data_IF_714411784262
#
_entry.id   IF_714411784262
#
_cell.length_a   1.000
_cell.length_b   1.000
_cell.length_c   1.000
_cell.angle_alpha   90.00
_cell.angle_beta   90.00
_cell.angle_gamma   90.00
#
_symmetry.space_group_name_H-M   'P 1'
#
loop_
_entity.id
_entity.type
_entity.pdbx_description
1 polymer ?
#
# COMPACT_ATOMS: atom_id res chain seq x y z
N UNK A 1 19.44 12.06 9.59
CA UNK A 1 19.18 10.96 10.55
C UNK A 1 19.80 9.82 10.16
N UNK A 2 20.41 8.71 11.09
CA UNK A 2 20.78 7.46 10.13
C UNK A 2 20.07 6.43 10.74
N UNK A 3 19.55 5.61 9.72
CA UNK A 3 18.94 4.51 9.83
C UNK A 3 19.71 3.22 9.06
N UNK A 4 19.31 1.93 9.84
CA UNK A 4 20.30 0.40 9.05
C UNK A 4 21.88 0.94 8.88
N UNK A 5 22.67 1.74 9.32
CA UNK A 5 23.69 1.50 9.17
C UNK A 5 24.11 3.56 8.06
N UNK A 6 22.87 4.03 7.61
CA UNK A 6 22.90 4.98 6.60
C UNK A 6 22.08 6.19 6.86
N UNK A 7 23.36 7.42 6.85
CA UNK A 7 22.78 8.58 7.05
C UNK A 7 21.94 9.71 5.82
N UNK A 8 20.60 9.65 6.18
CA UNK A 8 19.78 9.82 5.08
C UNK A 8 19.25 11.37 4.98
N UNK A 9 19.96 12.05 5.64
CA UNK A 9 19.50 13.23 6.11
C UNK A 9 18.67 13.70 6.82
N UNK A 10 18.15 14.74 6.74
CA UNK A 10 16.84 15.59 7.44
C UNK A 10 15.73 15.62 7.33
N UNK A 11 15.28 15.32 5.82
CA UNK A 11 13.75 16.06 5.36
C UNK A 11 12.82 15.14 6.03
N UNK A 12 13.01 14.17 6.58
CA UNK A 12 11.81 13.52 7.86
C UNK A 12 12.22 13.90 8.84
N UNK A 13 12.89 14.69 9.68
CA UNK A 13 12.93 14.62 10.92
C UNK A 13 11.61 15.36 11.62
N UNK A 14 11.06 16.20 10.95
CA UNK A 14 9.90 16.76 11.57
C UNK A 14 8.53 16.00 11.68
N UNK A 15 8.48 14.84 10.44
CA UNK A 15 7.85 13.78 10.62
C UNK A 15 8.23 13.00 11.60
N UNK A 16 8.84 12.08 11.41
CA UNK A 16 9.22 11.09 12.70
C UNK A 16 9.18 11.82 14.00
N UNK A 17 9.69 13.08 14.21
CA UNK A 17 9.22 13.51 15.66
C UNK A 17 7.76 14.00 16.16
N UNK A 18 6.86 14.06 15.14
CA UNK A 18 5.69 13.77 15.41
C UNK A 18 4.96 12.82 15.70
N UNK A 19 5.12 12.00 14.86
CA UNK A 19 4.70 10.44 14.93
C UNK A 19 5.33 9.32 15.91
N UNK A 20 6.93 9.67 16.25
CA UNK A 20 7.25 9.38 17.49
C UNK A 20 6.62 9.93 18.47
N UNK A 21 6.35 10.76 18.59
CA UNK A 21 6.06 11.24 20.11
C UNK A 21 4.44 11.18 20.41
N UNK A 22 3.72 11.06 18.94
CA UNK A 22 2.07 10.61 18.81
C UNK A 22 2.12 8.42 19.38
N UNK A 23 3.41 8.76 18.64
CA UNK A 23 3.01 6.95 18.99
C UNK A 23 3.58 6.38 20.71
N UNK A 24 4.92 7.35 21.60
CA UNK A 24 4.79 7.00 22.65
C UNK A 24 3.57 7.77 23.45
N UNK A 25 3.25 8.61 23.67
CA UNK A 25 1.82 9.05 24.55
C UNK A 25 1.06 8.51 23.78
N UNK A 26 0.04 7.90 22.92
CA UNK A 26 -0.93 7.24 22.42
C UNK A 26 -0.81 5.90 22.47
N UNK A 27 -0.19 5.10 22.26
CA UNK A 27 -0.09 3.88 22.36
C UNK A 27 1.86 2.88 23.31
N UNK A 28 2.12 4.05 24.17
CA UNK A 28 3.00 4.10 25.18
C UNK A 28 4.03 2.88 24.58
N UNK A 29 4.64 2.84 23.10
CA UNK A 29 5.60 1.80 22.16
C UNK A 29 6.71 2.86 22.00
N UNK A 30 7.70 2.92 21.59
CA UNK A 30 8.87 2.95 20.49
C UNK A 30 8.59 2.88 19.39
N UNK A 31 9.46 3.54 18.20
CA UNK A 31 9.82 3.16 16.76
C UNK A 31 10.83 2.61 16.84
N UNK A 32 11.31 1.69 16.05
CA UNK A 32 12.40 0.70 15.81
C UNK A 32 12.77 0.82 13.94
N UNK A 33 14.07 0.75 13.32
CA UNK A 33 14.34 0.64 12.60
C UNK A 33 15.24 -0.35 12.29
N UNK A 34 15.07 -1.67 11.21
CA UNK A 34 15.44 -2.80 11.38
C UNK A 34 15.73 -3.07 9.88
N UNK A 35 17.33 -3.95 9.31
CA UNK A 35 17.24 -3.98 7.87
C UNK A 35 16.79 -5.66 7.83
N UNK A 36 15.95 -5.17 6.64
CA UNK A 36 15.62 -6.88 5.87
C UNK A 36 16.10 -7.43 4.46
N UNK A 37 15.97 -8.60 4.26
CA UNK A 37 15.92 -9.23 2.28
C UNK A 37 14.42 -10.12 2.38
N UNK A 38 13.98 -9.03 1.25
CA UNK A 38 12.94 -9.64 0.49
C UNK A 38 12.27 -9.19 -0.34
N UNK A 39 11.22 -9.21 -1.02
CA UNK A 39 10.69 -8.40 -2.05
C UNK A 39 10.37 -7.16 -2.08
N UNK A 40 9.76 -6.80 -0.65
CA UNK A 40 9.35 -5.40 -0.65
C UNK A 40 10.17 -4.56 -0.23
N UNK A 41 9.62 -2.88 -0.22
CA UNK A 41 10.90 -1.69 -0.30
C UNK A 41 10.94 -1.43 1.75
N UNK A 42 9.31 -1.73 2.27
CA UNK A 42 9.69 -1.69 3.46
C UNK A 42 8.36 -2.32 4.03
N UNK A 43 8.61 -2.98 5.49
CA UNK A 43 7.20 -3.11 6.06
C UNK A 43 7.22 -2.57 7.67
N UNK A 44 6.28 -2.49 8.37
CA UNK A 44 5.54 -2.03 9.37
C UNK A 44 5.57 -3.27 10.47
N UNK A 45 5.96 -3.83 11.44
CA UNK A 45 5.63 -4.94 12.56
C UNK A 45 5.12 -4.24 13.43
N UNK A 46 4.15 -4.38 14.36
CA UNK A 46 3.47 -3.90 15.36
C UNK A 46 3.58 -4.87 16.26
N UNK A 47 4.35 -4.59 17.53
CA UNK A 47 4.55 -5.40 18.47
C UNK A 47 4.16 -5.22 19.96
N UNK A 48 4.29 -5.82 20.77
CA UNK A 48 3.51 -5.40 22.39
C UNK A 48 4.01 -3.98 22.80
N UNK A 49 5.22 -3.77 22.68
CA UNK A 49 6.25 -2.79 23.65
C UNK A 49 6.74 -1.88 22.21
N UNK A 50 7.36 -2.41 20.95
CA UNK A 50 7.42 -1.39 19.43
C UNK A 50 6.92 -1.90 18.28
N UNK A 51 7.17 -0.94 17.62
CA UNK A 51 6.92 -0.12 16.13
C UNK A 51 8.02 -0.87 15.46
N UNK A 52 8.30 -1.99 14.76
CA UNK A 52 9.69 -1.88 13.43
C UNK A 52 9.29 -1.43 12.31
N UNK A 53 9.99 -0.27 11.54
CA UNK A 53 10.16 0.07 10.30
C UNK A 53 10.97 -1.53 10.17
N UNK A 54 10.88 -1.88 8.96
CA UNK A 54 11.60 -2.62 8.57
C UNK A 54 12.15 -2.23 7.21
N UNK A 55 13.24 -2.21 6.55
CA UNK A 55 13.56 -1.30 5.37
C UNK A 55 14.35 -2.56 4.39
N UNK A 56 14.90 -2.52 3.18
CA UNK A 56 15.43 -3.49 2.37
C UNK A 56 16.55 -2.97 2.16
N UNK A 57 17.76 -4.22 2.88
CA UNK A 57 19.28 -3.70 2.69
C UNK A 57 19.99 -2.97 1.34
N UNK A 58 19.10 -2.86 0.32
CA UNK A 58 19.33 -2.87 -1.08
C UNK A 58 19.04 -1.73 -1.24
N UNK A 59 18.47 -0.96 -0.97
CA UNK A 59 17.64 0.18 -0.85
C UNK A 59 19.17 1.60 -0.87
N UNK A 60 19.15 2.38 -2.01
CA UNK A 60 20.57 3.51 -1.58
C UNK A 60 20.08 4.60 -1.03
N UNK A 61 21.27 5.38 -0.33
CA UNK A 61 20.83 6.17 0.47
C UNK A 61 20.02 7.21 0.02
N UNK A 62 19.71 7.30 -1.12
CA UNK A 62 18.92 8.51 -1.60
C UNK A 62 17.46 8.73 -1.76
N UNK A 63 17.22 6.92 -1.66
CA UNK A 63 15.67 6.43 -1.97
C UNK A 63 14.89 6.52 -0.50
N UNK A 64 15.63 5.82 0.62
CA UNK A 64 15.78 5.83 2.14
C UNK A 64 14.38 7.02 2.58
N UNK A 65 14.76 8.21 2.44
CA UNK A 65 14.04 9.26 2.84
C UNK A 65 12.04 8.79 2.47
N UNK A 66 12.23 8.61 0.98
CA UNK A 66 10.77 8.34 0.62
C UNK A 66 10.24 7.08 1.37
N UNK A 67 11.11 6.07 1.25
CA UNK A 67 10.25 4.31 1.84
C UNK A 67 10.37 4.39 3.58
N UNK A 68 10.62 5.08 4.27
CA UNK A 68 10.61 5.61 5.30
C UNK A 68 9.47 6.74 6.10
N UNK A 69 9.59 7.55 4.62
CA UNK A 69 7.91 8.37 4.82
C UNK A 69 6.93 7.80 4.72
N UNK A 70 6.68 6.48 3.55
CA UNK A 70 5.59 5.77 3.42
C UNK A 70 5.29 5.58 4.60
N UNK A 71 6.33 4.22 5.45
CA UNK A 71 6.26 3.42 6.35
C UNK A 71 5.72 4.36 7.47
N UNK A 72 6.15 6.08 7.78
CA UNK A 72 5.56 6.73 9.33
C UNK A 72 4.40 7.20 8.51
N UNK A 73 3.58 7.24 7.53
CA UNK A 73 2.53 7.64 6.67
C UNK A 73 1.83 6.59 7.08
N UNK A 74 1.60 5.08 7.25
CA UNK A 74 0.88 4.08 7.59
C UNK A 74 1.02 3.89 9.47
N UNK A 75 2.07 4.03 10.31
CA UNK A 75 2.12 4.80 11.46
C UNK A 75 0.84 5.74 11.63
N UNK A 76 0.92 6.40 11.06
CA UNK A 76 0.02 7.96 11.28
C UNK A 76 -1.28 7.74 10.61
N UNK A 77 -1.67 6.28 10.01
CA UNK A 77 -3.06 6.04 9.59
C UNK A 77 -3.51 5.25 10.32
N UNK A 78 -2.76 4.77 10.98
CA UNK A 78 -3.32 3.88 12.28
C UNK A 78 -3.61 4.93 13.11
N UNK A 79 -2.70 5.55 13.91
CA UNK A 79 -3.22 6.38 14.84
C UNK A 79 -4.09 7.76 14.42
N UNK A 80 -4.61 7.55 13.24
CA UNK A 80 -5.39 8.79 12.91
C UNK A 80 -6.52 7.89 13.00
N UNK A 81 -7.10 6.40 12.65
CA UNK A 81 -7.73 5.07 12.78
C UNK A 81 -8.47 5.32 11.56
N UNK A 82 -7.92 5.84 10.17
CA UNK A 82 -7.83 4.95 8.87
C UNK A 82 -8.39 4.14 9.18
N UNK A 83 -9.30 3.27 7.92
CA UNK A 83 -9.31 1.82 8.12
C UNK A 83 -8.46 0.59 7.86
N UNK A 84 -8.65 -0.26 7.58
CA UNK A 84 -7.90 -1.32 7.59
C UNK A 84 -8.22 -3.03 7.03
N UNK A 85 -8.22 -3.63 6.52
CA UNK A 85 -8.43 -4.70 5.64
C UNK A 85 -8.24 -5.84 6.64
N UNK A 86 -8.70 -6.59 7.09
CA UNK A 86 -8.40 -8.05 8.00
C UNK A 86 -9.38 -9.19 7.69
N UNK A 87 -8.55 -10.44 7.61
CA UNK A 87 -8.97 -11.50 7.61
C UNK A 87 -10.79 -11.56 7.93
N UNK A 88 -11.38 -12.51 7.94
CA UNK A 88 -12.53 -13.30 8.17
C UNK A 88 -12.46 -14.24 8.53
N UNK A 89 -13.42 -14.71 9.33
CA UNK A 89 -13.55 -16.75 9.87
C UNK A 89 -12.96 -17.99 8.62
N UNK A 90 -13.54 -17.70 7.62
CA UNK A 90 -12.68 -18.64 6.61
C UNK A 90 -11.58 -17.56 5.61
N UNK A 91 -10.43 -18.52 5.25
CA UNK A 91 -9.56 -17.40 4.88
C UNK A 91 -9.25 -18.82 3.49
N UNK A 92 -8.46 -17.92 2.35
CA UNK A 92 -8.69 -18.52 0.99
C UNK A 92 -7.19 -18.80 0.68
N UNK A 93 -6.48 -19.39 -0.11
CA UNK A 93 -5.62 -19.25 -0.88
C UNK A 93 -5.16 -18.17 -1.91
N UNK A 94 -4.67 -17.47 -1.75
CA UNK A 94 -4.13 -15.86 -1.72
C UNK A 94 -4.80 -14.72 -1.15
N UNK A 95 -5.94 -15.22 -0.44
CA UNK A 95 -6.54 -14.27 0.33
C UNK A 95 -5.86 -12.91 0.70
N UNK A 96 -4.33 -13.01 1.62
CA UNK A 96 -3.86 -12.19 2.43
C UNK A 96 -2.90 -11.13 1.63
N UNK A 97 -2.81 -11.67 0.22
CA UNK A 97 -1.96 -10.70 -0.98
C UNK A 97 -3.02 -9.93 -1.43
N UNK A 98 -4.22 -10.48 -2.01
CA UNK A 98 -5.78 -9.60 -2.00
C UNK A 98 -5.81 -8.59 -0.91
N UNK A 99 -5.71 -9.00 0.20
CA UNK A 99 -6.22 -8.03 1.58
C UNK A 99 -5.21 -6.83 1.74
N UNK A 100 -3.72 -7.57 1.49
CA UNK A 100 -2.87 -5.84 1.15
C UNK A 100 -2.74 -5.09 0.10
N UNK A 101 -3.47 -5.99 -1.01
CA UNK A 101 -3.58 -5.19 -2.24
C UNK A 101 -4.97 -4.40 -2.12
N UNK A 102 -6.06 -4.78 -1.44
CA UNK A 102 -6.84 -3.90 -1.73
C UNK A 102 -6.45 -2.77 -0.22
N UNK A 103 -5.91 -2.96 0.65
CA UNK A 103 -5.60 -1.90 1.78
C UNK A 103 -4.84 -0.95 0.83
N UNK A 104 -3.85 -1.47 0.43
CA UNK A 104 -2.45 -0.35 -0.48
C UNK A 104 -2.74 0.40 -1.76
N UNK A 105 -4.37 -0.29 -2.03
CA UNK A 105 -4.90 0.59 -3.24
C UNK A 105 -5.31 2.03 -2.63
N UNK A 106 -6.02 2.08 -1.71
CA UNK A 106 -6.37 3.16 -0.65
C UNK A 106 -5.48 3.59 0.12
N UNK A 107 -4.72 3.23 0.61
CA UNK A 107 -4.13 3.54 1.51
C UNK A 107 -2.50 4.26 1.08
N UNK A 108 -2.28 3.82 0.17
CA UNK A 108 -0.56 4.51 -0.43
C UNK A 108 -1.06 5.40 -1.08
N UNK A 109 -2.00 5.88 -1.90
CA UNK A 109 -2.17 7.05 -2.36
C UNK A 109 -1.96 7.91 -1.60
N UNK A 110 -2.73 7.81 -0.34
CA UNK A 110 -3.14 8.39 1.18
C UNK A 110 -1.71 9.15 1.71
N UNK A 111 -0.72 7.91 1.59
CA UNK A 111 0.54 8.57 2.25
C UNK A 111 1.51 9.36 0.93
N UNK A 112 0.93 8.87 -0.17
CA UNK A 112 2.35 9.28 -1.13
C UNK A 112 1.32 10.80 -0.98
N UNK A 113 0.09 11.09 -1.14
CA UNK A 113 0.00 12.45 -0.87
C UNK A 113 0.30 13.25 0.24
N UNK A 114 0.47 12.98 0.85
CA UNK A 114 1.06 13.39 2.64
C UNK A 114 2.37 14.15 2.71
N UNK A 115 2.79 12.68 1.81
CA UNK A 115 4.29 13.24 1.53
C UNK A 115 4.98 14.21 0.32
N UNK A 116 4.25 14.54 -0.40
CA UNK A 116 4.20 15.59 -1.71
C UNK A 116 4.61 16.85 -1.19
N UNK A 117 4.30 17.84 0.00
CA UNK A 117 4.91 18.60 0.66
C UNK A 117 6.67 18.36 1.27
N UNK A 118 6.46 17.40 1.64
CA UNK A 118 8.39 16.89 1.78
C UNK A 118 9.46 16.89 0.15
N UNK A 119 8.69 16.63 -0.95
CA UNK A 119 9.43 16.87 -2.12
C UNK A 119 10.82 15.49 -2.16
N UNK A 120 10.32 14.46 -1.75
CA UNK A 120 11.54 13.78 -1.44
C UNK A 120 11.49 13.08 -2.66
N UNK A 121 12.91 12.26 -3.41
CA UNK A 121 13.28 11.90 -4.31
C UNK A 121 12.48 10.57 -4.09
N UNK A 122 11.65 9.87 -5.18
CA UNK A 122 10.78 8.98 -5.35
C UNK A 122 11.37 7.68 -6.69
N UNK A 123 11.94 8.44 -7.58
CA UNK A 123 12.44 7.29 -8.89
C UNK A 123 13.05 6.56 -8.51
N UNK A 124 13.84 6.21 -7.66
CA UNK A 124 14.33 4.31 -7.71
C UNK A 124 13.10 3.25 -7.30
N UNK A 125 12.40 4.58 -5.86
CA UNK A 125 10.76 3.36 -5.94
C UNK A 125 10.32 3.18 -7.46
N UNK A 126 9.75 4.17 -7.73
CA UNK A 126 9.12 4.27 -9.09
C UNK A 126 9.87 2.95 -9.99
N UNK A 127 10.63 2.76 -10.39
CA UNK A 127 11.71 2.38 -11.24
C UNK A 127 11.73 0.70 -10.18
N UNK A 128 12.06 0.86 -9.15
CA UNK A 128 11.86 -0.82 -8.57
C UNK A 128 10.37 -1.31 -8.60
N UNK A 129 9.25 -0.71 -8.60
CA UNK A 129 7.62 -1.13 -9.02
C UNK A 129 7.76 -1.25 -9.94
N UNK A 130 7.98 -0.42 -10.94
CA UNK A 130 8.15 -0.33 -12.34
C UNK A 130 8.29 -2.00 -12.64
N UNK A 131 9.57 -2.02 -12.50
CA UNK A 131 10.03 -3.53 -12.71
C UNK A 131 9.56 -4.71 -12.31
N UNK A 132 9.24 -4.54 -10.87
CA UNK A 132 8.56 -5.71 -10.18
C UNK A 132 6.83 -5.90 -11.21
N UNK A 133 6.21 -5.27 -11.79
CA UNK A 133 4.71 -4.90 -12.27
C UNK A 133 5.33 -5.75 -13.74
N UNK A 134 6.54 -4.85 -14.28
CA UNK A 134 6.63 -6.08 -15.61
C UNK A 134 7.19 -7.77 -15.79
N UNK A 135 7.88 -7.86 -14.52
CA UNK A 135 8.39 -8.97 -14.53
C UNK A 135 6.98 -9.87 -13.71
N UNK A 136 5.93 -9.49 -13.13
CA UNK A 136 4.85 -9.92 -12.77
C UNK A 136 3.94 -10.39 -14.30
N UNK A 137 3.60 -9.21 -14.94
CA UNK A 137 2.99 -9.18 -16.30
C UNK A 137 3.70 -10.43 -16.96
N UNK A 138 4.81 -10.41 -16.82
CA UNK A 138 5.25 -11.23 -17.68
C UNK A 138 4.96 -13.01 -17.58
N UNK A 139 5.23 -12.92 -16.13
CA UNK A 139 5.11 -14.60 -15.37
C UNK A 139 3.48 -14.62 -14.83
N UNK A 140 2.87 -13.83 -15.49
CA UNK A 140 1.58 -13.92 -14.74
C UNK A 140 0.82 -15.58 -14.54
N UNK A 141 0.32 -15.90 -13.81
CA UNK A 141 -0.02 -17.56 -14.12
C UNK A 141 -1.99 -17.43 -14.58
N UNK A 142 -1.81 -18.34 -15.22
CA UNK A 142 -3.22 -18.32 -16.43
C UNK A 142 -4.46 -17.92 -15.56
N UNK A 143 -4.59 -18.15 -14.22
CA UNK A 143 -5.39 -18.33 -13.05
C UNK A 143 -5.71 -16.54 -13.04
N UNK A 144 -4.84 -15.63 -13.27
CA UNK A 144 -4.87 -14.38 -13.13
C UNK A 144 -6.26 -14.08 -14.21
N UNK A 145 -6.20 -14.32 -15.46
CA UNK A 145 -7.48 -14.11 -16.03
C UNK A 145 -8.89 -15.15 -15.72
N UNK A 146 -8.72 -15.44 -14.56
CA UNK A 146 -9.93 -16.21 -14.50
C UNK A 146 -11.06 -15.32 -13.36
N UNK A 147 -11.74 -14.37 -13.87
CA UNK A 147 -12.85 -13.65 -13.12
C UNK A 147 -13.70 -14.71 -11.74
N UNK A 148 -13.37 -13.84 -10.98
CA UNK A 148 -13.66 -14.21 -9.86
C UNK A 148 -12.43 -14.63 -8.87
N UNK A 149 -11.38 -15.34 -9.01
CA UNK A 149 -10.41 -15.98 -8.81
C UNK A 149 -9.59 -15.25 -8.07
N UNK A 150 -9.21 -15.39 -6.69
CA UNK A 150 -8.20 -14.03 -6.20
C UNK A 150 -6.77 -13.71 -6.87
N UNK A 151 -6.39 -14.28 -7.97
CA UNK A 151 -5.25 -14.26 -8.76
C UNK A 151 -5.87 -12.80 -9.17
N UNK A 152 -6.55 -12.67 -10.19
CA UNK A 152 -7.71 -11.87 -10.85
C UNK A 152 -7.59 -10.58 -10.23
N UNK A 153 -8.72 -10.72 -8.79
CA UNK A 153 -8.81 -9.24 -7.61
C UNK A 153 -7.65 -9.45 -7.47
N UNK A 154 -6.47 -9.87 -7.30
CA UNK A 154 -5.54 -8.97 -6.70
C UNK A 154 -4.56 -8.30 -8.10
N UNK A 155 -4.34 -8.68 -9.08
CA UNK A 155 -4.16 -8.07 -10.79
C UNK A 155 -5.36 -7.18 -10.73
N UNK A 156 -6.45 -6.89 -10.83
CA UNK A 156 -7.38 -5.77 -10.90
C UNK A 156 -6.74 -5.11 -9.87
N UNK A 157 -7.14 -5.06 -8.26
CA UNK A 157 -6.31 -4.25 -7.31
C UNK A 157 -5.17 -2.89 -7.72
N UNK A 158 -4.24 -4.07 -8.54
CA UNK A 158 -2.61 -3.78 -8.71
C UNK A 158 -3.33 -2.81 -9.60
N UNK A 159 -3.53 -3.00 -11.13
CA UNK A 159 -4.12 -2.29 -12.27
C UNK A 159 -4.31 -1.04 -11.52
N UNK A 160 -5.69 -1.31 -10.85
CA UNK A 160 -5.93 0.36 -10.29
C UNK A 160 -5.29 1.24 -9.51
N UNK A 161 -4.36 0.82 -8.82
CA UNK A 161 -3.36 1.12 -7.77
C UNK A 161 -2.55 2.05 -8.58
N UNK A 162 -2.07 0.74 -9.58
CA UNK A 162 -0.91 1.91 -10.87
C UNK A 162 -1.46 2.54 -12.03
N UNK A 163 -2.96 2.52 -11.46
CA UNK A 163 -3.40 4.01 -12.62
C UNK A 163 -3.40 4.88 -11.43
N UNK A 164 -3.48 5.15 -10.25
CA UNK A 164 -3.66 6.52 -9.62
C UNK A 164 -1.94 7.00 -9.23
N UNK A 165 -1.12 5.97 -8.75
CA UNK A 165 0.25 6.58 -8.20
C UNK A 165 1.59 6.33 -9.25
N UNK A 166 1.12 5.28 -10.56
CA UNK A 166 2.56 4.87 -11.09
C UNK A 166 2.67 6.27 -12.47
N UNK A 167 3.54 7.37 -12.41
CA UNK A 167 4.30 8.01 -12.93
C UNK A 167 3.53 7.75 -14.42
N UNK A 168 3.16 8.64 -15.17
CA UNK A 168 2.17 8.49 -16.09
C UNK A 168 3.18 7.93 -17.82
N UNK A 169 3.99 8.45 -18.15
CA UNK A 169 5.07 8.00 -18.79
C UNK A 169 5.47 6.49 -18.49
N UNK A 170 5.75 6.03 -17.58
CA UNK A 170 5.75 4.48 -16.92
C UNK A 170 5.01 4.08 -17.31
N UNK A 171 3.83 4.72 -16.82
CA UNK A 171 2.44 3.50 -16.70
C UNK A 171 1.76 3.38 -18.20
N UNK A 172 1.80 4.57 -19.14
CA UNK A 172 1.04 4.17 -20.18
C UNK A 172 1.25 3.26 -21.07
N UNK A 173 2.99 2.29 -21.33
CA UNK A 173 2.93 1.39 -22.21
C UNK A 173 3.01 -0.02 -20.94
N UNK A 174 2.83 -0.16 -19.60
CA UNK A 174 2.16 -0.95 -18.80
C UNK A 174 1.13 -1.45 -19.25
N UNK A 175 0.41 -0.06 -18.95
CA UNK A 175 -1.44 -0.89 -19.00
C UNK A 175 -1.85 -1.15 -20.11
N UNK A 176 -0.91 -0.91 -21.34
CA UNK A 176 -1.37 -1.54 -22.65
C UNK A 176 -0.94 -2.92 -22.63
N UNK A 177 0.36 -3.20 -21.71
CA UNK A 177 0.80 -4.36 -21.79
C UNK A 177 -0.16 -5.46 -20.88
N UNK A 178 -0.93 -4.61 -19.53
CA UNK A 178 -1.83 -5.36 -18.50
C UNK A 178 -3.23 -6.20 -19.49
N UNK A 179 -3.54 -5.01 -20.27
CA UNK A 179 -4.67 -4.92 -20.94
C UNK A 179 -4.56 -6.22 -22.20
N UNK A 180 -3.24 -6.66 -22.37
CA UNK A 180 -2.99 -7.90 -23.48
C UNK A 180 -2.59 -8.87 -22.58
N UNK A 181 -2.20 -8.80 -21.56
CA UNK A 181 -1.83 -10.37 -21.08
C UNK A 181 -3.08 -10.82 -19.63
N UNK A 182 -3.77 -9.54 -19.35
CA UNK A 182 -4.54 -9.82 -18.40
C UNK A 182 -5.73 -8.57 -18.17
N UNK A 183 -6.76 -9.13 -19.58
CA UNK A 183 -7.45 -8.30 -20.54
C UNK A 183 -8.48 -8.21 -19.23
N UNK A 184 -9.26 -9.31 -18.33
CA UNK A 184 -10.31 -9.06 -17.68
C UNK A 184 -10.04 -8.47 -16.12
N UNK A 185 -8.66 -8.64 -15.87
CA UNK A 185 -7.97 -8.10 -14.58
C UNK A 185 -8.26 -6.63 -14.93
N UNK A 186 -7.47 -6.02 -16.22
CA UNK A 186 -7.51 -4.58 -16.46
C UNK A 186 -9.23 -3.79 -16.38
N UNK A 187 -10.08 -4.46 -16.97
CA UNK A 187 -11.29 -4.20 -17.35
C UNK A 187 -12.11 -4.00 -15.39
N UNK A 188 -11.84 -4.93 -14.78
CA UNK A 188 -12.34 -4.84 -13.13
C UNK A 188 -11.27 -3.74 -12.76
N UNK A 189 -10.02 -3.85 -12.73
CA UNK A 189 -9.14 -2.83 -12.47
C UNK A 189 -9.60 -1.49 -12.73
N UNK A 190 -10.28 -0.89 -14.14
CA UNK A 190 -10.79 -0.02 -14.42
C UNK A 190 -12.26 0.65 -13.61
N UNK A 191 -12.99 -0.59 -13.43
CA UNK A 191 -14.37 -0.29 -12.57
C UNK A 191 -13.63 0.49 -11.47
N UNK A 192 -12.90 -0.48 -10.59
CA UNK A 192 -12.76 -0.55 -9.56
C UNK A 192 -11.76 1.10 -9.25
N UNK A 193 -10.92 1.38 -10.01
CA UNK A 193 -10.80 2.85 -10.72
C UNK A 193 -11.60 4.40 -10.16
N UNK A 194 -12.47 3.84 -11.16
CA UNK A 194 -13.48 5.03 -11.54
C UNK A 194 -14.22 4.95 -10.23
N UNK A 195 -14.64 4.02 -9.42
CA UNK A 195 -15.49 3.63 -8.22
C UNK A 195 -14.80 4.84 -7.39
N UNK A 196 -13.44 4.18 -7.10
CA UNK A 196 -12.73 5.09 -5.64
C UNK A 196 -12.01 6.63 -6.01
N UNK A 197 -11.95 6.77 -7.66
CA UNK A 197 -11.59 8.09 -7.60
C UNK A 197 -12.65 9.49 -7.38
N UNK A 198 -14.50 8.81 -7.71
CA UNK A 198 -15.11 9.52 -6.90
C UNK A 198 -15.29 10.06 -5.51
N UNK A 199 -14.95 8.99 -4.81
CA UNK A 199 -14.81 8.96 -3.26
C UNK A 199 -13.71 9.58 -2.49
N UNK A 200 -12.37 9.28 -3.19
CA UNK A 200 -10.72 9.26 -2.79
C UNK A 200 -10.38 8.74 -1.07
N UNK A 201 -9.25 9.36 -1.02
CA UNK A 201 -8.98 8.57 0.21
C UNK A 201 -8.60 9.53 1.67
N UNK A 202 -8.62 10.83 0.88
CA UNK A 202 -8.14 12.23 1.80
C UNK A 202 -8.70 11.96 3.33
N UNK A 203 -9.36 11.66 3.85
CA UNK A 203 -10.14 10.84 5.15
C UNK A 203 -10.39 9.80 5.54
N UNK A 204 -10.33 9.47 6.56
CA UNK A 204 -10.43 7.83 7.57
C UNK A 204 -11.92 7.70 6.94
N UNK A 205 -13.18 8.68 6.78
CA UNK A 205 -14.06 8.08 6.38
C UNK A 205 -14.41 7.95 4.62
N UNK A 206 -13.67 8.38 3.78
CA UNK A 206 -13.35 8.53 2.46
C UNK A 206 -12.73 7.24 2.20
N UNK A 207 -11.92 6.76 2.93
CA UNK A 207 -10.11 5.84 2.89
C UNK A 207 -11.68 4.54 3.07
N UNK A 208 -12.73 4.66 4.31
CA UNK A 208 -13.56 3.46 4.62
C UNK A 208 -14.30 3.21 3.25
N UNK A 209 -14.85 3.86 2.86
CA UNK A 209 -15.91 4.02 1.60
C UNK A 209 -15.49 3.46 0.62
N UNK A 210 -14.59 3.98 -0.06
CA UNK A 210 -13.55 3.37 -0.95
C UNK A 210 -12.80 1.99 -1.10
N UNK A 211 -12.82 1.78 0.16
CA UNK A 211 -12.16 0.24 0.42
C UNK A 211 -12.98 -0.50 0.27
N UNK A 212 -14.39 -0.02 0.47
CA UNK A 212 -15.89 -1.35 0.63
C UNK A 212 -16.07 -1.19 -0.80
N UNK A 213 -16.22 -0.12 -1.53
CA UNK A 213 -17.04 0.03 -3.34
C UNK A 213 -15.53 -0.83 -3.58
N UNK A 214 -14.38 -0.89 -3.27
CA UNK A 214 -13.61 -1.47 -4.18
C UNK A 214 -13.73 -3.36 -3.73
N UNK A 215 -14.09 -3.37 -2.76
CA UNK A 215 -13.92 -4.57 -1.88
C UNK A 215 -15.07 -5.30 -2.48
N UNK A 216 -16.40 -4.83 -2.91
CA UNK A 216 -17.84 -5.10 -3.27
C UNK A 216 -17.30 -5.32 -4.83
N UNK A 217 -16.74 -4.63 -5.51
CA UNK A 217 -17.18 -4.54 -6.90
C UNK A 217 -15.96 -5.95 -7.45
N UNK A 218 -15.51 -5.84 -6.70
CA UNK A 218 -14.76 -7.25 -6.60
C UNK A 218 -15.02 -8.74 -5.84
N UNK A 219 -16.19 -8.85 -5.30
CA UNK A 219 -16.88 -9.65 -4.50
C UNK A 219 -16.11 -10.54 -3.47
N UNK A 220 -15.41 -9.50 -2.74
CA UNK A 220 -14.01 -9.96 -1.76
C UNK A 220 -14.94 -10.31 -0.50
N UNK A 221 -16.04 -10.23 -0.12
CA UNK A 221 -16.97 -9.64 1.20
C UNK A 221 -16.50 -11.36 1.75
N UNK A 222 -16.23 -12.15 1.30
CA UNK A 222 -16.30 -13.91 2.04
C UNK A 222 -14.60 -13.78 2.36
N UNK A 223 -13.89 -12.84 2.58
CA UNK A 223 -12.65 -13.50 2.81
C UNK A 223 -11.69 -11.96 2.84
N UNK A 224 -12.12 -10.42 2.89
CA UNK A 224 -11.46 -9.16 2.88
C UNK A 224 -12.31 -8.73 4.12
N UNK A 225 -12.65 -8.67 5.24
CA UNK A 225 -13.41 -8.15 6.25
C UNK A 225 -12.82 -6.55 5.94
N UNK A 226 -13.34 -5.14 5.98
CA UNK A 226 -13.06 -4.30 6.29
C UNK A 226 -13.39 -3.32 7.53
N UNK A 227 -12.30 -3.77 8.53
CA UNK A 227 -12.15 -3.01 9.37
C UNK A 227 -12.44 -1.21 10.33
N UNK A 228 -13.65 -1.19 10.23
CA UNK A 228 -13.99 0.87 10.56
C UNK A 228 -13.04 0.83 12.38
N UNK A 229 -12.10 1.63 12.21
CA UNK A 229 -11.42 1.55 13.15
C UNK A 229 -11.58 2.87 13.93
N UNK A 230 -12.65 3.27 13.68
CA UNK A 230 -13.36 4.51 14.40
C UNK A 230 -14.64 3.50 15.10
N UNK A 231 -15.35 3.01 14.80
CA UNK A 231 -16.43 2.34 15.34
C UNK A 231 -16.02 0.97 15.87
N UNK A 232 -15.04 0.49 15.67
CA UNK A 232 -14.66 -1.11 16.09
C UNK A 232 -15.38 -1.83 15.42
N UNK A 233 -15.65 -1.89 14.10
CA UNK A 233 -16.43 -2.77 13.67
C UNK A 233 -15.71 -3.27 12.56
N UNK A 234 -16.07 -4.62 12.21
CA UNK A 234 -15.71 -5.07 10.75
C UNK A 234 -17.72 -5.54 10.35
N UNK A 235 -16.59 -4.86 8.21
CA UNK A 235 -17.92 -4.26 7.62
C UNK A 235 -17.68 -5.55 6.52
#
# INVERSE_FOLDING_TARGET
MKVIGKEIGNDLNQLFGQIESRVKNEMQREIKFEGFEGETLSSVIWEEHEIKIRLHTGAPTHALPGIIGVALQHIRQRLDRFPTVRRIQQDIEGGAMVRDALRELILGPEASEKLVPLALDNEWQNEQRHQGLKLFLRDAPPEFNEVGAPGNAFASLLFARYSIEHPEKMWAPLEKQFQNELPAAAENGKAVYELISSTGWSTAGAALESMILARDELNLQNYAGVEDRLKGEIL
#
